data_IF_270715192861
#
_entry.id   IF_270715192861
#
_cell.length_a   1.000
_cell.length_b   1.000
_cell.length_c   1.000
_cell.angle_alpha   90.00
_cell.angle_beta   90.00
_cell.angle_gamma   90.00
#
_symmetry.space_group_name_H-M   'P 1'
#
loop_
_entity.id
_entity.type
_entity.pdbx_description
1 polymer ?
#
# COMPACT_ATOMS: atom_id res chain seq x y z
N UNK A 1 36.13 5.31 24.65
CA UNK A 1 34.70 5.83 24.39
C UNK A 1 34.29 5.97 23.19
N UNK A 2 35.31 7.00 22.61
CA UNK A 2 35.24 7.54 20.90
C UNK A 2 35.01 6.27 20.03
N UNK A 3 36.20 5.43 20.02
CA UNK A 3 36.03 4.37 18.99
C UNK A 3 34.64 3.05 19.09
N UNK A 4 34.36 3.46 20.11
CA UNK A 4 32.93 2.39 20.43
C UNK A 4 31.44 2.71 19.73
N UNK A 5 31.91 4.23 19.93
CA UNK A 5 30.89 5.06 19.34
C UNK A 5 30.86 5.27 17.52
N UNK A 6 31.96 5.42 16.86
CA UNK A 6 32.18 5.43 15.67
C UNK A 6 31.98 3.77 14.69
N UNK A 7 32.59 2.70 15.67
CA UNK A 7 31.90 1.57 15.46
C UNK A 7 30.60 1.35 15.35
N UNK A 8 29.72 1.72 16.29
CA UNK A 8 28.46 1.48 16.06
C UNK A 8 27.97 2.15 15.38
N UNK A 9 27.92 3.70 14.85
CA UNK A 9 27.72 4.48 13.87
C UNK A 9 27.83 3.81 12.54
N UNK A 10 28.44 3.23 12.51
CA UNK A 10 29.08 2.04 11.21
C UNK A 10 28.33 1.35 10.86
N UNK A 11 28.41 0.71 11.96
CA UNK A 11 26.82 -0.17 11.96
C UNK A 11 25.83 -0.15 11.90
N UNK A 12 25.24 0.85 12.46
CA UNK A 12 23.66 1.52 12.18
C UNK A 12 23.59 1.78 10.75
N UNK A 13 24.52 2.34 10.18
CA UNK A 13 24.78 3.05 8.47
C UNK A 13 24.25 1.69 7.45
N UNK A 14 25.53 0.70 8.08
CA UNK A 14 25.65 -0.53 7.26
C UNK A 14 24.22 -1.45 7.21
N UNK A 15 23.69 -1.68 8.38
CA UNK A 15 22.40 -1.80 8.30
C UNK A 15 21.05 -1.21 7.62
N UNK A 16 21.18 0.39 8.01
CA UNK A 16 20.34 0.93 7.01
C UNK A 16 20.59 0.84 5.59
N UNK A 17 21.57 0.82 5.54
CA UNK A 17 21.66 0.50 3.69
C UNK A 17 21.46 -0.77 3.15
N UNK A 18 21.16 -1.61 3.98
CA UNK A 18 21.43 -3.08 4.01
C UNK A 18 19.24 -3.24 4.16
N UNK A 19 19.09 -2.68 4.89
CA UNK A 19 17.82 -2.67 5.21
C UNK A 19 17.09 -1.69 3.80
N UNK A 20 17.26 -1.61 3.28
CA UNK A 20 16.91 0.05 2.71
C UNK A 20 16.89 -1.20 0.91
N UNK A 21 17.97 -1.28 1.17
CA UNK A 21 18.34 -2.41 -0.28
C UNK A 21 17.09 -3.57 -0.44
N UNK A 22 16.89 -4.31 0.88
CA UNK A 22 16.14 -5.16 1.03
C UNK A 22 14.21 -4.72 0.37
N UNK A 23 13.80 -3.73 1.65
CA UNK A 23 12.46 -3.07 1.11
C UNK A 23 12.61 -2.51 -0.35
N UNK A 24 13.05 -2.61 -1.25
CA UNK A 24 13.25 -1.85 -2.61
C UNK A 24 13.35 -3.11 -3.08
N UNK A 25 13.30 -4.51 -2.48
CA UNK A 25 13.24 -5.63 -3.84
C UNK A 25 11.24 -6.04 -3.14
N UNK A 26 11.28 -5.77 -2.08
CA UNK A 26 9.56 -5.98 -1.80
C UNK A 26 8.69 -5.72 -3.28
N UNK A 27 8.59 -5.78 -4.23
CA UNK A 27 7.80 -5.63 -5.38
C UNK A 27 6.68 -6.23 -5.45
N UNK A 28 6.60 -7.29 -5.30
CA UNK A 28 5.98 -8.41 -5.75
C UNK A 28 4.75 -8.15 -4.83
N UNK A 29 3.52 -8.75 -5.07
CA UNK A 29 2.39 -8.69 -5.25
C UNK A 29 2.39 -9.02 -3.36
N UNK A 30 2.72 -10.39 -3.12
CA UNK A 30 2.89 -11.20 -1.95
C UNK A 30 4.36 -10.95 -1.29
N UNK A 31 4.33 -9.89 -0.07
CA UNK A 31 5.37 -9.24 0.59
C UNK A 31 5.96 -10.20 1.67
N UNK A 32 6.83 -11.08 1.30
CA UNK A 32 7.77 -11.77 2.10
C UNK A 32 8.33 -10.87 3.11
N UNK A 33 8.19 -10.72 3.89
CA UNK A 33 9.18 -9.77 4.90
C UNK A 33 9.98 -11.03 5.95
N UNK A 34 11.33 -10.53 5.28
CA UNK A 34 11.92 -11.62 6.14
C UNK A 34 12.79 -11.58 7.62
N UNK A 35 12.83 -12.38 8.50
CA UNK A 35 12.85 -12.49 9.99
C UNK A 35 13.95 -11.30 10.29
N UNK A 36 15.10 -11.03 9.17
CA UNK A 36 15.96 -10.40 9.44
C UNK A 36 16.11 -8.93 9.20
N UNK A 37 15.16 -8.47 8.45
CA UNK A 37 14.39 -7.56 7.99
C UNK A 37 13.71 -7.08 8.97
N UNK A 38 12.87 -7.47 10.22
CA UNK A 38 12.23 -7.08 11.32
C UNK A 38 13.06 -7.40 12.07
N UNK A 39 14.42 -7.52 12.68
CA UNK A 39 15.26 -7.48 13.31
C UNK A 39 15.75 -6.15 12.94
N UNK A 40 16.15 -6.11 11.78
CA UNK A 40 16.57 -4.85 11.39
C UNK A 40 15.85 -3.76 11.78
N UNK A 41 14.47 -3.43 11.47
CA UNK A 41 13.91 -2.63 12.10
C UNK A 41 13.80 -2.10 13.50
N UNK A 42 13.54 -3.36 14.43
CA UNK A 42 13.90 -3.34 15.43
C UNK A 42 15.05 -2.60 16.38
N UNK A 43 16.10 -3.02 15.72
CA UNK A 43 17.31 -1.99 15.47
C UNK A 43 17.47 -0.63 15.81
N UNK A 44 16.72 -0.37 14.34
CA UNK A 44 17.10 0.30 14.02
C UNK A 44 15.85 1.97 14.83
N UNK A 45 14.94 0.83 15.29
CA UNK A 45 14.08 2.00 16.21
C UNK A 45 15.09 3.05 17.10
N UNK A 46 15.71 2.43 17.74
CA UNK A 46 16.64 3.29 18.23
C UNK A 46 17.29 4.38 17.74
N UNK A 47 17.23 4.22 16.58
CA UNK A 47 17.57 5.86 15.69
C UNK A 47 16.56 6.25 14.75
N UNK A 48 15.49 7.10 15.39
CA UNK A 48 14.34 7.79 14.61
C UNK A 48 14.22 8.35 13.21
N UNK A 49 15.63 8.98 12.53
CA UNK A 49 15.54 9.07 11.46
C UNK A 49 15.55 8.10 10.01
N UNK A 50 16.47 7.22 10.66
CA UNK A 50 17.63 5.58 10.37
C UNK A 50 16.06 5.09 9.49
N UNK A 51 15.20 4.76 11.20
CA UNK A 51 14.20 4.04 10.99
C UNK A 51 13.04 4.74 9.96
N UNK A 52 12.95 6.08 9.71
CA UNK A 52 11.71 6.48 9.31
C UNK A 52 12.03 6.46 7.57
N UNK A 53 13.17 6.54 7.66
CA UNK A 53 13.44 6.28 6.19
C UNK A 53 13.66 5.48 5.47
N UNK A 54 13.78 3.98 6.12
CA UNK A 54 13.66 3.06 5.73
C UNK A 54 12.04 2.37 5.76
N UNK A 55 11.12 2.98 6.43
CA UNK A 55 9.84 2.94 6.09
C UNK A 55 9.19 3.87 5.52
N UNK A 56 9.61 4.36 4.44
CA UNK A 56 9.31 5.76 3.52
C UNK A 56 10.02 4.65 2.11
N UNK A 57 11.23 4.19 2.36
CA UNK A 57 11.75 3.22 0.80
C UNK A 57 10.57 1.94 1.30
N UNK A 58 10.14 1.67 1.90
CA UNK A 58 9.20 0.31 1.82
C UNK A 58 7.98 1.06 1.66
N UNK A 59 7.42 2.19 1.57
CA UNK A 59 6.07 2.67 0.94
C UNK A 59 6.27 2.97 -0.11
N UNK A 60 7.34 3.31 -0.71
CA UNK A 60 7.82 3.67 -2.01
C UNK A 60 7.47 2.49 -2.94
N UNK A 61 8.51 1.21 -2.24
CA UNK A 61 8.02 -0.25 -3.09
C UNK A 61 6.91 -0.32 -3.26
N UNK A 62 6.00 -0.42 -2.09
CA UNK A 62 4.66 -0.75 -1.98
C UNK A 62 3.69 -0.02 -2.81
N UNK A 63 4.06 1.15 -2.90
CA UNK A 63 3.35 2.11 -3.54
C UNK A 63 3.38 1.88 -5.03
N UNK A 64 4.45 1.27 -5.54
CA UNK A 64 4.74 1.24 -7.05
C UNK A 64 4.22 -0.17 -7.46
N UNK A 65 3.88 -1.34 -6.38
CA UNK A 65 3.45 -2.45 -6.49
C UNK A 65 1.78 -2.21 -7.08
N UNK A 66 1.49 -1.81 -5.73
CA UNK A 66 0.18 -1.21 -5.76
C UNK A 66 -0.50 -0.68 -6.65
N UNK A 67 0.10 0.59 -7.21
CA UNK A 67 -0.61 1.15 -8.64
C UNK A 67 -0.56 -0.11 -9.80
N UNK A 68 0.92 -0.53 -9.69
CA UNK A 68 0.85 -1.74 -10.78
C UNK A 68 -0.38 -2.58 -11.02
N UNK A 69 -0.45 -3.56 -9.69
CA UNK A 69 -1.28 -4.33 -9.65
C UNK A 69 -2.90 -3.86 -9.61
N UNK A 70 -3.28 -2.48 -9.33
CA UNK A 70 -4.52 -2.08 -10.07
C UNK A 70 -4.44 -1.83 -11.16
N UNK A 71 -3.52 -1.68 -11.77
CA UNK A 71 -3.63 -1.39 -13.07
C UNK A 71 -4.12 -2.62 -14.36
N UNK A 72 -3.36 -3.84 -13.39
CA UNK A 72 -3.17 -4.95 -14.25
C UNK A 72 -4.67 -5.55 -13.71
N UNK A 73 -5.39 -5.88 -12.30
CA UNK A 73 -6.90 -5.85 -12.26
C UNK A 73 -7.55 -5.13 -13.31
N UNK A 74 -7.61 -4.10 -13.57
CA UNK A 74 -8.15 -3.29 -14.33
C UNK A 74 -8.40 -4.25 -16.28
N UNK A 75 -7.05 -4.25 -16.52
CA UNK A 75 -7.11 -4.43 -17.25
C UNK A 75 -6.48 -5.68 -18.29
N UNK A 76 -5.90 -6.52 -17.40
CA UNK A 76 -5.38 -7.98 -17.23
C UNK A 76 -6.41 -8.85 -16.65
N UNK A 77 -6.87 -8.48 -15.77
CA UNK A 77 -7.28 -9.29 -14.55
C UNK A 77 -6.52 -9.76 -13.74
N UNK A 78 -7.04 -11.01 -12.78
CA UNK A 78 -6.22 -11.91 -12.06
C UNK A 78 -5.19 -12.79 -12.87
N UNK A 79 -4.27 -13.77 -12.24
CA UNK A 79 -3.65 -14.70 -12.55
C UNK A 79 -4.59 -15.48 -13.38
N UNK A 80 -3.78 -16.05 -15.11
CA UNK A 80 -4.62 -16.58 -15.69
C UNK A 80 -5.76 -16.15 -16.24
N UNK A 81 -5.86 -14.87 -15.77
CA UNK A 81 -7.06 -14.09 -17.22
C UNK A 81 -8.15 -13.99 -15.95
N UNK A 82 -8.18 -14.88 -14.40
CA UNK A 82 -9.30 -14.35 -13.58
C UNK A 82 -8.82 -14.12 -12.49
N UNK A 83 -9.68 -13.36 -11.72
CA UNK A 83 -11.13 -12.76 -12.41
C UNK A 83 -10.68 -12.06 -13.37
N UNK A 84 -11.70 -12.19 -14.51
CA UNK A 84 -11.90 -11.16 -15.61
C UNK A 84 -11.26 -9.93 -15.24
N UNK A 85 -10.65 -8.80 -16.17
CA UNK A 85 -10.29 -7.38 -16.20
C UNK A 85 -11.60 -6.91 -15.74
N UNK A 86 -11.20 -5.95 -14.90
CA UNK A 86 -12.73 -4.99 -14.29
C UNK A 86 -13.20 -4.21 -15.54
N UNK A 87 -11.98 -3.48 -16.30
CA UNK A 87 -12.60 -2.91 -17.38
C UNK A 87 -13.96 -3.45 -18.55
N UNK A 88 -14.31 -5.07 -18.42
CA UNK A 88 -14.72 -5.14 -19.23
C UNK A 88 -16.43 -5.65 -18.38
N UNK A 89 -16.33 -4.73 -17.14
CA UNK A 89 -17.26 -4.67 -16.85
C UNK A 89 -17.96 -3.18 -16.71
N UNK A 90 -17.41 -2.29 -17.66
CA UNK A 90 -18.11 -0.78 -17.59
C UNK A 90 -19.38 -0.84 -18.17
N UNK A 91 -19.64 -1.56 -18.90
CA UNK A 91 -21.40 -1.60 -19.55
C UNK A 91 -22.28 -1.50 -17.93
N UNK A 92 -22.11 -1.90 -16.69
CA UNK A 92 -22.51 -2.36 -15.69
C UNK A 92 -21.92 -1.11 -14.29
N UNK A 93 -22.19 -0.10 -14.36
CA UNK A 93 -21.75 1.15 -13.40
C UNK A 93 -21.08 0.67 -11.88
N UNK A 94 -22.33 -0.29 -11.49
CA UNK A 94 -22.44 -0.11 -10.21
C UNK A 94 -21.97 -1.13 -10.09
N UNK A 95 -21.19 -2.20 -10.76
CA UNK A 95 -20.81 -3.01 -10.37
C UNK A 95 -19.33 -2.98 -10.74
N UNK A 96 -18.80 -1.90 -11.55
CA UNK A 96 -17.60 -1.55 -12.08
C UNK A 96 -16.88 -0.69 -11.55
N UNK A 97 -17.47 0.18 -10.76
CA UNK A 97 -17.09 1.21 -9.55
C UNK A 97 -17.28 0.16 -8.08
N UNK A 98 -18.36 -0.69 -7.90
CA UNK A 98 -17.97 -1.56 -6.83
C UNK A 98 -16.22 -2.29 -7.07
N UNK A 99 -16.25 -3.26 -8.23
CA UNK A 99 -15.29 -4.26 -7.93
C UNK A 99 -14.03 -3.09 -8.28
N UNK A 100 -13.64 -1.90 -8.54
CA UNK A 100 -12.43 -1.27 -8.30
C UNK A 100 -12.04 -0.90 -7.07
N UNK A 101 -13.55 -0.45 -5.86
CA UNK A 101 -13.47 -0.11 -4.75
C UNK A 101 -12.79 -1.20 -3.78
N UNK A 102 -13.54 -2.67 -4.10
CA UNK A 102 -13.29 -4.12 -3.27
C UNK A 102 -12.04 -4.06 -3.11
N UNK A 103 -11.21 -4.41 -4.78
CA UNK A 103 -9.93 -4.11 -5.32
C UNK A 103 -9.00 -3.49 -3.73
N UNK A 104 -9.49 -1.79 -4.13
CA UNK A 104 -8.72 -0.93 -3.06
C UNK A 104 -8.81 -1.21 -1.73
N UNK A 105 -9.93 -1.58 -1.18
CA UNK A 105 -10.25 -2.39 0.39
C UNK A 105 -9.37 -3.66 0.46
N UNK A 106 -9.13 -4.19 -0.25
CA UNK A 106 -8.45 -5.64 -0.21
C UNK A 106 -7.02 -5.32 -0.18
N UNK A 107 -6.59 -4.29 -1.29
CA UNK A 107 -5.05 -4.11 -0.98
C UNK A 107 -4.74 -2.83 -0.50
N UNK A 108 -5.68 -2.31 0.23
CA UNK A 108 -5.21 -1.33 1.99
C UNK A 108 -5.10 -2.26 3.15
N UNK A 109 -5.82 -3.28 2.86
CA UNK A 109 -6.39 -4.85 3.88
C UNK A 109 -4.68 -5.53 4.14
N UNK A 110 -4.38 -5.61 3.32
CA UNK A 110 -3.18 -6.82 2.80
C UNK A 110 -1.39 -5.82 3.01
N UNK A 111 -1.68 -4.34 2.69
CA UNK A 111 -0.71 -3.95 2.73
C UNK A 111 -0.21 -3.55 4.48
N UNK A 112 -1.74 -3.11 4.88
CA UNK A 112 -1.57 -2.86 6.55
C UNK A 112 -1.32 -4.04 7.28
N UNK A 113 -1.42 -5.68 6.58
CA UNK A 113 -0.67 -6.80 7.50
C UNK A 113 0.63 -6.92 7.17
N UNK A 114 1.30 -6.43 5.85
CA UNK A 114 2.66 -6.28 5.61
C UNK A 114 3.59 -5.71 6.41
N UNK A 115 2.73 -4.70 7.19
CA UNK A 115 3.50 -3.36 7.77
C UNK A 115 3.35 -3.77 8.65
N UNK A 116 2.38 -4.33 9.36
CA UNK A 116 1.93 -4.94 11.02
C UNK A 116 3.45 -6.23 10.82
N UNK A 117 3.33 -7.06 10.04
CA UNK A 117 4.18 -8.44 9.66
C UNK A 117 5.86 -7.97 10.02
N UNK A 118 6.10 -6.89 9.18
CA UNK A 118 7.79 -5.82 8.99
C UNK A 118 7.55 -5.15 10.36
N UNK A 119 6.86 -4.82 11.56
CA UNK A 119 6.88 -3.78 12.75
C UNK A 119 6.84 -4.28 14.02
N UNK A 120 6.32 -6.16 14.08
CA UNK A 120 6.14 -6.50 14.50
C UNK A 120 7.11 -7.18 16.44
N UNK A 121 8.39 -6.37 16.10
CA UNK A 121 9.06 -6.26 17.08
C UNK A 121 9.49 -4.67 17.43
N UNK A 122 8.74 -3.66 16.61
CA UNK A 122 9.11 -2.13 16.97
C UNK A 122 8.39 -2.00 18.28
N UNK A 123 8.49 -1.17 18.94
CA UNK A 123 8.08 -0.96 20.71
C UNK A 123 7.96 0.07 20.65
N UNK A 124 8.35 1.24 19.80
CA UNK A 124 8.42 2.86 19.80
C UNK A 124 6.92 3.24 19.57
N UNK A 125 6.62 4.18 20.69
CA UNK A 125 5.35 5.24 20.33
C UNK A 125 5.10 5.54 19.20
N UNK A 126 3.72 5.34 18.55
CA UNK A 126 2.96 6.12 17.49
C UNK A 126 3.25 4.56 16.39
N UNK A 127 3.37 3.51 16.82
CA UNK A 127 3.37 2.33 15.00
C UNK A 127 1.86 2.42 14.25
N UNK A 128 1.09 2.38 15.57
CA UNK A 128 -0.58 2.47 14.66
C UNK A 128 -0.22 3.96 13.86
N UNK A 129 0.17 4.82 14.18
CA UNK A 129 0.01 6.38 13.08
C UNK A 129 1.17 6.00 11.79
N UNK A 130 2.41 5.39 12.41
CA UNK A 130 3.46 4.95 11.26
C UNK A 130 2.89 4.07 10.21
N UNK A 131 1.93 3.60 10.67
CA UNK A 131 1.22 2.14 9.87
C UNK A 131 0.35 3.18 8.88
N UNK A 132 -0.79 3.96 9.62
CA UNK A 132 -1.93 4.65 8.89
C UNK A 132 -1.00 5.37 7.88
N UNK A 133 0.75 6.24 8.26
CA UNK A 133 0.67 7.25 7.05
C UNK A 133 1.29 6.98 6.11
N UNK A 134 1.97 5.40 6.14
CA UNK A 134 2.71 4.43 4.96
C UNK A 134 1.46 3.94 4.34
N UNK A 135 0.44 3.36 4.71
CA UNK A 135 -0.69 3.02 4.08
C UNK A 135 -1.23 3.74 3.15
N UNK A 136 -1.76 4.95 3.88
CA UNK A 136 -2.27 5.95 3.42
C UNK A 136 -1.10 6.88 2.22
N UNK A 137 0.06 6.99 2.13
CA UNK A 137 1.19 7.28 1.08
C UNK A 137 1.41 5.90 -0.37
N UNK A 138 1.06 4.29 0.41
CA UNK A 138 0.82 3.40 -0.39
C UNK A 138 -0.83 3.62 -1.60
N UNK A 139 -1.47 3.88 -0.57
CA UNK A 139 -2.85 3.94 -1.65
C UNK A 139 -2.91 4.96 -2.21
N UNK A 140 -2.28 6.14 -1.93
CA UNK A 140 -2.12 7.69 -2.67
C UNK A 140 -1.95 7.35 -3.88
N UNK A 141 -1.29 6.96 -4.47
CA UNK A 141 -0.97 5.60 -5.57
C UNK A 141 -2.10 5.74 -6.67
N UNK A 142 -3.13 5.12 -6.08
CA UNK A 142 -4.30 4.67 -7.04
C UNK A 142 -4.94 5.80 -7.29
N UNK A 143 -5.42 6.69 -6.15
CA UNK A 143 -6.36 7.98 -6.03
C UNK A 143 -6.63 8.46 -7.57
N UNK A 144 -5.89 8.80 -8.10
CA UNK A 144 -5.83 9.44 -9.62
C UNK A 144 -6.46 8.16 -10.20
N UNK A 145 -5.92 6.86 -10.76
CA UNK A 145 -7.01 6.24 -11.74
C UNK A 145 -8.04 5.76 -11.47
N UNK A 146 -8.69 5.92 -10.02
CA UNK A 146 -9.47 5.43 -9.69
C UNK A 146 -10.67 6.52 -9.80
N UNK A 147 -10.34 7.82 -9.45
CA UNK A 147 -11.25 9.09 -9.48
C UNK A 147 -11.66 9.64 -11.16
N UNK A 148 -10.60 9.04 -12.09
CA UNK A 148 -10.70 9.32 -13.22
C UNK A 148 -11.82 8.63 -13.61
N UNK A 149 -11.98 7.44 -13.62
CA UNK A 149 -12.60 5.87 -14.23
C UNK A 149 -14.24 6.29 -13.68
N UNK A 150 -14.04 6.67 -12.16
CA UNK A 150 -15.16 7.27 -11.51
C UNK A 150 -16.01 8.42 -11.50
N UNK A 151 -15.15 9.13 -12.74
CA UNK A 151 -15.93 10.55 -12.80
C UNK A 151 -16.06 10.38 -14.63
N UNK A 152 -15.64 9.37 -15.30
CA UNK A 152 -16.12 9.12 -16.60
C UNK A 152 -17.40 7.98 -16.32
N UNK A 153 -17.67 7.37 -15.69
CA UNK A 153 -19.03 7.07 -15.22
C UNK A 153 -20.08 7.72 -14.86
N UNK A 154 -19.90 8.89 -14.19
CA UNK A 154 -20.78 10.09 -13.79
C UNK A 154 -21.15 10.71 -15.36
N UNK A 155 -19.64 11.07 -15.87
CA UNK A 155 -20.08 12.25 -17.12
C UNK A 155 -20.94 11.36 -18.24
N UNK A 156 -20.89 9.70 -18.46
CA UNK A 156 -21.56 9.43 -19.37
C UNK A 156 -23.59 9.14 -18.92
N UNK A 157 -23.79 10.21 -18.41
CA UNK A 157 -24.90 10.48 -17.78
C UNK A 157 -26.48 9.33 -17.24
N UNK A 158 -25.72 8.63 -16.27
CA UNK A 158 -26.27 7.83 -15.81
C UNK A 158 -27.47 8.38 -14.83
N UNK A 159 -28.55 7.63 -15.05
CA UNK A 159 -29.96 8.32 -14.51
C UNK A 159 -29.86 8.34 -12.68
N UNK A 160 -30.72 9.52 -12.46
CA UNK A 160 -30.68 9.84 -11.32
C UNK A 160 -30.63 8.83 -9.94
N UNK A 161 -31.37 7.59 -10.07
CA UNK A 161 -31.35 6.48 -9.63
C UNK A 161 -30.05 5.55 -9.16
N UNK A 162 -29.35 5.35 -10.57
CA UNK A 162 -28.07 5.31 -10.30
C UNK A 162 -26.97 5.45 -9.53
N UNK A 163 -26.69 7.05 -9.66
CA UNK A 163 -26.12 8.48 -9.11
C UNK A 163 -26.25 8.10 -8.01
N UNK A 164 -27.44 8.22 -7.48
CA UNK A 164 -27.52 7.92 -5.67
C UNK A 164 -27.07 6.91 -5.20
N UNK A 165 -26.83 5.39 -6.17
CA UNK A 165 -26.26 4.19 -5.61
C UNK A 165 -24.91 4.13 -5.85
N UNK A 166 -24.36 4.52 -6.96
CA UNK A 166 -23.05 5.03 -6.52
C UNK A 166 -22.48 6.16 -5.49
N UNK A 167 -23.02 6.81 -5.24
CA UNK A 167 -22.68 7.80 -4.12
C UNK A 167 -23.05 6.68 -2.42
N UNK A 168 -24.10 6.25 -2.84
CA UNK A 168 -24.26 5.18 -1.28
C UNK A 168 -23.20 4.19 -1.43
N UNK A 169 -22.43 3.84 -2.43
CA UNK A 169 -21.39 2.36 -2.13
C UNK A 169 -19.87 3.54 -2.24
N UNK A 170 -19.87 4.62 -2.39
CA UNK A 170 -18.68 5.03 -2.09
C UNK A 170 -18.69 5.71 -0.80
N UNK A 171 -19.67 6.00 -0.27
CA UNK A 171 -19.83 6.55 1.25
C UNK A 171 -19.82 4.89 2.47
N UNK A 172 -20.41 4.08 1.56
CA UNK A 172 -19.77 2.50 2.62
C UNK A 172 -18.50 2.34 2.52
N UNK A 173 -17.77 2.59 1.41
CA UNK A 173 -16.32 2.25 1.28
C UNK A 173 -15.52 3.20 1.94
N UNK A 174 -15.97 4.65 1.81
CA UNK A 174 -15.52 5.97 3.17
C UNK A 174 -15.12 5.11 4.32
N UNK A 175 -16.17 4.62 5.13
CA UNK A 175 -16.28 4.45 6.05
C UNK A 175 -15.52 3.02 6.75
N UNK A 176 -15.64 2.40 5.44
CA UNK A 176 -14.49 0.53 5.79
C UNK A 176 -13.15 0.81 5.33
N UNK A 177 -12.70 1.67 4.15
CA UNK A 177 -11.04 2.05 4.34
C UNK A 177 -10.40 3.31 4.94
#
# INVERSE_FOLDING_TARGET
>A
MEQMALLQETAYERLYRWAQSECRTLTQESCDVSPVLTQAMEALQDRPVLYKYTLDEFGTARRSTVVRGFIDALTRGGPGGTPRPIEMHSHDPLRYVGDMLAWLHQATASEKEHLEALLKHVTTQGVEENIQEVVGHITEGVCRPLKVRIEQVIVAEPGAVLLYKISNLLKFYHHTI
#
